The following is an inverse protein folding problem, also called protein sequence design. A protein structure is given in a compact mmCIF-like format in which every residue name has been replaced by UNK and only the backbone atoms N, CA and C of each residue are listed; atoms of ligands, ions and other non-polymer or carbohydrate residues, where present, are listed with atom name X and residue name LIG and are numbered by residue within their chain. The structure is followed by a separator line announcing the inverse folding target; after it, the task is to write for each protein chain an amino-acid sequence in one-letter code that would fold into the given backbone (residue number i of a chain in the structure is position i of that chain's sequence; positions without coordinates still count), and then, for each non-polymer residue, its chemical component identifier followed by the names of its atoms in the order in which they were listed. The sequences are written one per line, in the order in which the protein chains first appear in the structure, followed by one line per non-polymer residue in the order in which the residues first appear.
data_IF_235678953645
#
_entry.id   IF_235678953645
#
_cell.length_a   1.000
_cell.length_b   1.000
_cell.length_c   1.000
_cell.angle_alpha   90.00
_cell.angle_beta   90.00
_cell.angle_gamma   90.00
#
_symmetry.space_group_name_H-M   'P 1'
#
loop_
_entity.id
_entity.type
_entity.pdbx_description
1 polymer ?
#
# COMPACT_ATOMS: atom_id res chain seq x y z
N UNK A 1 -20.14 5.72 -57.53
CA UNK A 1 -18.89 5.63 -56.46
C UNK A 1 -19.74 5.85 -55.11
N UNK A 2 -19.45 4.61 -54.46
CA UNK A 2 -20.02 4.94 -53.10
C UNK A 2 -18.71 4.49 -52.16
N UNK A 3 -18.59 5.47 -51.06
CA UNK A 3 -17.64 5.78 -49.91
C UNK A 3 -17.34 4.40 -49.48
N UNK A 4 -16.11 3.59 -49.18
CA UNK A 4 -15.65 2.95 -48.61
C UNK A 4 -15.77 2.82 -46.92
N UNK A 5 -16.18 1.96 -46.42
CA UNK A 5 -16.15 1.84 -45.07
C UNK A 5 -15.38 1.44 -43.94
N UNK A 6 -15.24 2.45 -43.26
CA UNK A 6 -13.87 2.35 -42.44
C UNK A 6 -14.01 0.96 -41.65
N UNK A 7 -13.17 0.56 -41.83
CA UNK A 7 -12.88 -0.65 -40.87
C UNK A 7 -12.78 -0.71 -39.53
N UNK A 8 -13.60 -1.49 -38.09
CA UNK A 8 -13.31 -0.56 -36.85
C UNK A 8 -11.80 -1.07 -36.40
N UNK A 9 -11.38 0.41 -35.62
CA UNK A 9 -9.94 0.32 -35.05
C UNK A 9 -9.90 -0.86 -34.45
N UNK A 10 -8.37 -1.52 -35.00
CA UNK A 10 -7.90 -2.68 -34.11
C UNK A 10 -7.73 -2.30 -32.68
N UNK A 11 -8.36 -2.61 -31.46
CA UNK A 11 -7.94 -2.11 -30.49
C UNK A 11 -6.39 -2.67 -30.01
N UNK A 12 -5.48 -2.27 -30.53
CA UNK A 12 -4.31 -2.92 -30.14
C UNK A 12 -3.66 -2.35 -28.40
N UNK A 13 -4.02 -4.17 -28.37
CA UNK A 13 -4.20 -3.79 -26.61
C UNK A 13 -2.90 -4.03 -26.36
N UNK A 14 -2.18 -3.01 -25.92
CA UNK A 14 -0.67 -2.74 -25.86
C UNK A 14 -0.85 -3.43 -23.80
N UNK A 15 0.24 -4.33 -23.81
CA UNK A 15 0.96 -5.42 -23.23
C UNK A 15 0.53 -5.15 -21.54
N UNK A 16 -0.26 -5.59 -21.10
CA UNK A 16 -0.77 -5.25 -19.39
C UNK A 16 0.83 -5.04 -18.90
N UNK A 17 0.84 -4.44 -17.94
CA UNK A 17 2.42 -4.80 -17.42
C UNK A 17 2.84 -5.86 -17.09
N UNK A 18 3.51 -6.33 -17.58
CA UNK A 18 4.36 -8.18 -17.77
C UNK A 18 4.96 -7.57 -16.62
N UNK A 19 4.54 -8.54 -15.51
CA UNK A 19 5.40 -8.76 -13.71
C UNK A 19 6.77 -9.28 -14.14
N UNK A 20 7.40 -8.52 -13.19
CA UNK A 20 9.11 -8.66 -12.64
C UNK A 20 9.68 -9.96 -12.53
N UNK A 21 8.68 -11.19 -12.38
CA UNK A 21 9.61 -12.38 -12.77
C UNK A 21 9.31 -12.61 -13.61
N UNK A 22 9.35 -11.88 -14.89
CA UNK A 22 9.46 -13.13 -15.95
C UNK A 22 10.66 -12.05 -16.87
N UNK A 23 11.72 -11.20 -15.96
CA UNK A 23 13.01 -10.74 -16.19
C UNK A 23 13.83 -11.75 -15.56
N UNK A 24 13.67 -12.33 -14.44
CA UNK A 24 14.89 -12.83 -13.40
C UNK A 24 15.34 -14.18 -14.51
N UNK A 25 14.33 -14.77 -15.55
CA UNK A 25 14.89 -16.01 -16.04
C UNK A 25 16.70 -15.66 -17.15
N UNK A 26 16.92 -14.08 -17.46
CA UNK A 26 18.28 -13.95 -18.02
C UNK A 26 18.57 -13.41 -17.41
N UNK A 27 19.95 -14.03 -16.58
CA UNK A 27 21.08 -13.77 -16.30
C UNK A 27 21.60 -14.79 -15.60
N UNK A 28 22.87 -15.39 -16.13
CA UNK A 28 23.60 -16.21 -15.79
C UNK A 28 25.30 -15.66 -14.95
N UNK A 29 25.49 -16.33 -14.01
CA UNK A 29 27.00 -16.86 -13.57
C UNK A 29 27.10 -15.23 -12.05
N UNK A 30 27.14 -16.42 -11.22
CA UNK A 30 28.04 -16.40 -10.03
C UNK A 30 27.51 -16.05 -8.54
N UNK A 31 28.56 -16.79 -7.63
CA UNK A 31 28.65 -17.11 -6.31
C UNK A 31 27.19 -17.72 -5.03
N UNK A 32 28.28 -18.45 -4.73
CA UNK A 32 27.35 -19.83 -3.84
C UNK A 32 26.51 -19.01 -3.24
N UNK A 33 27.10 -17.43 -2.30
CA UNK A 33 25.99 -16.94 -1.72
C UNK A 33 25.51 -15.94 -2.56
N UNK A 34 25.13 -15.47 -3.39
CA UNK A 34 24.44 -15.35 -4.25
C UNK A 34 23.20 -15.79 -4.30
N UNK A 35 23.32 -16.93 -4.60
CA UNK A 35 22.77 -18.32 -4.95
C UNK A 35 21.66 -18.63 -3.43
N UNK A 36 22.72 -18.48 -2.10
CA UNK A 36 21.41 -18.67 -0.68
C UNK A 36 20.63 -17.77 -0.67
N UNK A 37 21.10 -16.59 -0.89
CA UNK A 37 20.58 -15.34 -1.00
C UNK A 37 19.41 -15.47 -2.10
N UNK A 38 19.44 -15.77 -3.45
CA UNK A 38 18.26 -16.29 -4.06
C UNK A 38 17.56 -16.84 -3.58
N UNK A 39 17.55 -18.03 -2.81
CA UNK A 39 16.98 -18.96 -2.24
C UNK A 39 16.24 -18.52 -1.18
N UNK A 40 16.38 -17.23 -0.50
CA UNK A 40 16.00 -17.04 0.78
C UNK A 40 14.32 -15.80 0.62
N UNK A 41 14.21 -15.13 -0.49
CA UNK A 41 12.91 -14.81 -0.74
C UNK A 41 12.38 -15.30 -2.10
N UNK A 42 12.46 -16.96 -1.97
CA UNK A 42 11.96 -17.32 -3.36
C UNK A 42 10.74 -17.11 -3.98
N UNK A 43 9.73 -17.20 -2.73
CA UNK A 43 8.04 -17.06 -2.90
C UNK A 43 7.77 -15.18 -2.53
N UNK A 44 7.13 -15.14 -3.74
CA UNK A 44 6.05 -14.16 -3.96
C UNK A 44 5.72 -13.44 -2.27
N UNK A 45 5.27 -14.44 -1.64
CA UNK A 45 4.54 -14.07 -0.07
C UNK A 45 6.13 -13.71 0.49
N UNK A 46 7.25 -14.31 0.53
CA UNK A 46 8.10 -13.74 1.38
C UNK A 46 8.64 -12.38 0.65
N UNK A 47 8.73 -12.05 -1.00
CA UNK A 47 9.05 -10.79 -1.01
C UNK A 47 7.97 -9.90 -0.19
N UNK A 48 6.33 -9.95 -0.58
CA UNK A 48 5.47 -9.17 0.05
C UNK A 48 5.82 -9.05 1.72
N UNK A 49 5.66 -10.00 1.99
CA UNK A 49 6.46 -9.92 3.67
C UNK A 49 7.57 -8.95 3.99
N UNK A 50 8.54 -9.34 3.49
CA UNK A 50 9.57 -8.39 3.34
C UNK A 50 9.04 -6.72 3.41
N UNK A 51 8.44 -6.10 2.66
CA UNK A 51 7.81 -5.12 2.10
C UNK A 51 7.44 -4.58 3.45
N UNK A 52 6.14 -5.16 4.15
CA UNK A 52 5.13 -5.18 4.68
C UNK A 52 6.33 -4.99 6.23
N UNK A 53 7.00 -5.47 6.40
CA UNK A 53 8.28 -5.27 7.74
C UNK A 53 8.76 -4.31 7.20
N UNK A 54 9.43 -3.79 6.11
CA UNK A 54 9.92 -2.52 6.01
C UNK A 54 9.16 -1.03 6.20
N UNK A 55 7.61 -1.26 5.89
CA UNK A 55 6.49 -0.43 6.22
C UNK A 55 6.51 -0.29 7.88
N UNK A 56 6.46 -0.88 8.36
CA UNK A 56 5.92 -1.35 9.78
C UNK A 56 7.31 -0.98 10.78
N UNK A 57 8.39 -1.28 10.45
CA UNK A 57 9.28 -1.59 11.41
C UNK A 57 10.58 -0.36 11.09
N UNK A 58 10.60 0.13 9.79
CA UNK A 58 11.55 1.34 9.22
C UNK A 58 10.99 2.32 9.07
N UNK A 59 9.06 2.58 8.90
CA UNK A 59 8.69 3.44 8.29
C UNK A 59 7.88 3.82 9.76
N UNK A 60 7.12 2.88 10.15
CA UNK A 60 6.43 3.33 11.22
C UNK A 60 6.77 3.22 12.89
N UNK A 61 8.39 2.98 12.85
CA UNK A 61 8.85 2.46 13.81
C UNK A 61 8.20 1.09 15.07
N UNK A 62 7.18 0.21 14.46
CA UNK A 62 7.08 -0.74 15.08
C UNK A 62 7.62 -1.86 15.74
N UNK A 63 7.63 -2.64 16.70
CA UNK A 63 8.47 -3.45 17.29
C UNK A 63 8.27 -5.00 16.94
N UNK A 64 9.13 -5.71 16.63
CA UNK A 64 9.19 -7.08 16.56
C UNK A 64 8.80 -7.40 17.92
N UNK A 65 8.31 -8.35 18.60
CA UNK A 65 8.47 -8.15 20.29
C UNK A 65 8.78 -10.20 20.24
N UNK A 66 9.46 -10.71 20.61
CA UNK A 66 9.75 -11.83 20.89
C UNK A 66 11.01 -12.83 19.43
N UNK A 67 12.39 -13.47 19.95
CA UNK A 67 13.28 -13.44 19.92
C UNK A 67 13.05 -15.05 18.93
N UNK A 68 12.06 -15.78 19.33
CA UNK A 68 11.12 -16.71 18.34
C UNK A 68 10.18 -16.82 17.64
N UNK A 69 9.24 -15.88 17.46
CA UNK A 69 7.87 -15.78 16.04
C UNK A 69 8.57 -14.56 15.65
N UNK A 70 8.81 -14.37 14.48
CA UNK A 70 9.48 -13.20 13.56
C UNK A 70 8.11 -11.88 13.40
N UNK A 71 6.97 -11.91 14.55
CA UNK A 71 5.46 -11.23 14.56
C UNK A 71 5.96 -10.05 15.20
N UNK A 72 5.58 -8.92 14.73
CA UNK A 72 4.98 -7.41 14.98
C UNK A 72 4.23 -7.23 16.07
N UNK A 73 4.67 -6.93 16.83
CA UNK A 73 3.30 -6.25 17.67
C UNK A 73 3.53 -4.67 17.59
N UNK A 74 1.86 -4.42 17.34
CA UNK A 74 1.79 -2.85 17.08
C UNK A 74 2.16 -2.21 18.90
N UNK A 75 2.51 -2.82 19.65
CA UNK A 75 2.72 -2.33 21.04
C UNK A 75 3.30 -1.12 20.44
N UNK A 76 2.91 0.00 20.28
CA UNK A 76 3.66 1.64 20.19
C UNK A 76 3.77 1.71 22.32
N UNK A 77 4.86 1.57 22.36
CA UNK A 77 5.11 1.77 24.06
C UNK A 77 4.81 2.72 24.40
N UNK A 78 3.62 3.55 23.80
CA UNK A 78 3.39 5.12 23.91
C UNK A 78 1.70 4.88 24.17
N UNK A 79 0.81 3.22 23.29
CA UNK A 79 -0.24 3.29 22.90
C UNK A 79 -1.09 2.33 23.76
N UNK A 80 -2.12 2.43 24.75
CA UNK A 80 -3.09 1.39 24.48
C UNK A 80 -3.96 0.91 23.57
N UNK A 81 -3.60 -0.07 22.40
CA UNK A 81 -4.23 -0.27 21.64
C UNK A 81 -3.95 0.64 19.70
N UNK A 82 -3.98 0.04 19.01
CA UNK A 82 -3.21 0.63 17.97
C UNK A 82 -4.49 0.25 16.70
N UNK A 83 -4.90 1.19 15.77
CA UNK A 83 -5.78 0.69 14.33
C UNK A 83 -4.35 1.18 13.45
N UNK A 84 -4.75 -0.11 12.55
CA UNK A 84 -3.81 -0.28 11.00
C UNK A 84 -4.79 -0.65 9.86
N UNK A 85 -4.90 0.07 9.12
CA UNK A 85 -5.71 0.11 7.59
C UNK A 85 -4.56 -0.56 6.13
N UNK A 86 -4.74 -1.33 6.11
CA UNK A 86 -4.19 -2.11 4.84
C UNK A 86 -5.03 -1.77 3.37
N UNK A 87 -4.62 -0.65 2.94
CA UNK A 87 -5.49 -0.34 1.22
C UNK A 87 -4.51 -1.24 0.50
N UNK A 88 -5.91 -1.91 -0.42
CA UNK A 88 -5.30 -2.81 -1.47
C UNK A 88 -4.08 -4.16 -1.19
N UNK A 89 -4.90 -4.29 0.02
CA UNK A 89 -4.54 -5.74 0.81
C UNK A 89 -4.29 -7.27 0.14
N UNK A 90 -5.09 -6.91 -1.50
CA UNK A 90 -4.86 -8.25 -1.94
C UNK A 90 -5.88 -9.07 -1.47
N UNK A 91 -5.50 -10.67 -2.03
CA UNK A 91 -5.92 -11.71 -1.48
C UNK A 91 -5.29 -12.31 -0.75
N UNK A 92 -6.48 -13.06 0.19
CA UNK A 92 -5.38 -14.39 1.18
C UNK A 92 -4.55 -15.14 0.55
N UNK A 93 -4.01 -15.19 0.51
CA UNK A 93 -2.65 -16.42 0.32
C UNK A 93 -2.60 -17.42 1.48
N UNK A 94 -2.81 -19.01 1.08
CA UNK A 94 -2.64 -19.47 2.28
C UNK A 94 -4.04 -19.70 3.26
N UNK A 95 -4.97 -18.84 3.02
CA UNK A 95 -5.95 -18.55 4.22
C UNK A 95 -6.18 -17.44 4.92
N UNK A 96 -4.91 -16.75 4.65
CA UNK A 96 -3.80 -15.65 5.47
C UNK A 96 -3.83 -14.20 4.29
N UNK A 97 -4.04 -12.77 5.10
CA UNK A 97 -3.37 -12.33 4.77
C UNK A 97 -2.18 -11.85 4.63
N UNK A 98 -1.07 -11.03 4.33
CA UNK A 98 0.52 -11.03 4.22
C UNK A 98 0.81 -10.22 5.58
N UNK A 99 0.02 -9.01 5.79
CA UNK A 99 0.50 -8.66 7.39
C UNK A 99 -0.70 -9.93 8.63
N UNK A 100 -1.21 -10.54 8.55
CA UNK A 100 -1.61 -11.51 9.73
C UNK A 100 -0.43 -12.37 9.76
N UNK A 101 0.35 -12.47 8.94
CA UNK A 101 1.49 -13.39 9.27
C UNK A 101 2.96 -12.89 10.29
N UNK A 102 2.78 -11.25 9.93
CA UNK A 102 3.48 -10.31 11.12
C UNK A 102 3.14 -9.90 12.08
N UNK A 103 1.68 -10.35 12.54
CA UNK A 103 0.97 -9.37 13.78
C UNK A 103 0.44 -10.31 14.22
N UNK A 104 0.80 -10.22 15.96
CA UNK A 104 0.46 -11.33 17.28
C UNK A 104 0.10 -10.03 17.82
N UNK A 105 -1.41 -9.88 18.22
CA UNK A 105 -2.13 -8.58 19.00
C UNK A 105 -3.79 -8.83 18.94
N UNK A 106 -4.02 -9.41 20.18
CA UNK A 106 -5.71 -9.53 20.29
C UNK A 106 -6.48 -8.48 20.12
N UNK A 107 -5.56 -7.36 21.08
CA UNK A 107 -5.90 -5.57 21.23
C UNK A 107 -5.99 -4.96 20.23
N UNK A 108 -5.32 -5.35 18.78
CA UNK A 108 -5.09 -4.61 17.88
C UNK A 108 -6.68 -4.57 16.30
N UNK A 109 -7.07 -3.31 15.97
CA UNK A 109 -8.02 -3.56 15.11
C UNK A 109 -7.00 -3.32 13.88
N UNK A 110 -7.06 -4.54 13.19
CA UNK A 110 -6.33 -4.16 11.74
C UNK A 110 -7.67 -4.70 10.34
N UNK A 111 -7.83 -4.27 9.37
CA UNK A 111 -9.11 -3.88 8.87
C UNK A 111 -8.06 -3.71 7.07
N UNK A 112 -7.97 -5.33 6.51
CA UNK A 112 -7.54 -4.96 4.57
C UNK A 112 -8.84 -4.81 4.20
N UNK A 113 -8.67 -4.09 2.99
CA UNK A 113 -9.72 -3.36 1.91
C UNK A 113 -9.00 -3.71 0.96
N UNK A 114 -9.80 -4.57 -0.12
CA UNK A 114 -9.31 -5.08 -1.91
C UNK A 114 -10.63 -5.10 -2.41
N UNK A 115 -10.67 -4.92 -3.74
CA UNK A 115 -11.72 -5.56 -4.51
C UNK A 115 -12.11 -6.70 -4.67
N UNK A 116 -11.21 -7.90 -4.33
CA UNK A 116 -10.43 -8.91 -4.34
C UNK A 116 -11.22 -10.02 -3.13
N UNK A 117 -11.00 -9.36 -2.24
CA UNK A 117 -10.84 -9.85 -0.53
C UNK A 117 -12.28 -10.74 -0.66
N UNK A 118 -11.97 -12.19 -0.24
CA UNK A 118 -12.95 -13.09 -0.10
C UNK A 118 -12.78 -13.93 1.73
N UNK A 119 -12.85 -13.53 2.39
CA UNK A 119 -12.63 -14.06 4.00
C UNK A 119 -13.89 -15.23 4.05
N UNK A 120 -13.37 -16.26 3.59
CA UNK A 120 -14.86 -17.12 4.36
C UNK A 120 -14.31 -18.33 5.37
N UNK A 121 -12.94 -17.73 5.86
CA UNK A 121 -12.67 -18.23 7.24
C UNK A 121 -12.60 -16.66 8.50
N UNK A 122 -12.66 -17.65 9.25
CA UNK A 122 -12.21 -16.54 10.71
C UNK A 122 -10.93 -15.95 10.60
N UNK A 123 -10.59 -15.13 10.62
CA UNK A 123 -9.00 -14.44 10.32
C UNK A 123 -8.90 -13.22 11.83
N UNK A 124 -7.82 -12.84 12.03
CA UNK A 124 -7.61 -11.86 12.78
C UNK A 124 -7.64 -10.87 12.32
N UNK A 125 -8.06 -10.26 11.03
CA UNK A 125 -8.14 -9.29 10.36
C UNK A 125 -9.67 -9.55 9.63
N UNK A 126 -10.37 -7.62 10.14
CA UNK A 126 -11.77 -7.72 9.06
C UNK A 126 -10.80 -7.42 7.60
N UNK A 127 -12.04 -8.19 6.70
CA UNK A 127 -11.64 -7.18 5.51
C UNK A 127 -12.92 -6.97 5.23
N UNK A 128 -12.72 -5.91 4.16
CA UNK A 128 -14.13 -4.96 3.71
C UNK A 128 -13.55 -5.39 1.92
N UNK A 129 -14.62 -5.85 1.68
CA UNK A 129 -14.71 -5.55 0.11
C UNK A 129 -14.96 -4.11 -0.76
N UNK A 130 -14.42 -3.54 -0.96
CA UNK A 130 -14.42 -2.23 -1.75
C UNK A 130 -13.30 -1.86 -2.81
N UNK A 131 -14.56 -0.97 -4.02
CA UNK A 131 -13.40 -1.06 -5.29
C UNK A 131 -13.04 0.79 -4.89
N UNK A 132 -11.56 0.51 -4.53
CA UNK A 132 -10.86 1.84 -4.23
C UNK A 132 -10.34 2.38 -5.87
N UNK A 133 -10.72 2.25 -6.64
CA UNK A 133 -10.48 2.19 -8.18
C UNK A 133 -11.17 2.71 -8.76
N UNK A 134 -12.89 3.07 -8.02
CA UNK A 134 -13.87 3.52 -8.52
C UNK A 134 -14.08 5.07 -8.31
N UNK A 135 -14.24 6.03 -9.42
CA UNK A 135 -15.01 7.36 -9.43
C UNK A 135 -16.16 6.60 -9.47
N UNK A 136 -17.41 6.71 -8.05
CA UNK A 136 -18.34 6.84 -8.31
C UNK A 136 -19.09 8.14 -8.51
N UNK A 137 -19.49 8.75 -9.42
CA UNK A 137 -20.40 9.71 -9.63
C UNK A 137 -21.28 10.30 -9.05
N UNK A 138 -21.82 9.07 -8.02
CA UNK A 138 -23.19 8.79 -7.24
C UNK A 138 -23.04 8.82 -5.69
N UNK A 139 -21.77 8.45 -5.70
CA UNK A 139 -21.64 8.24 -4.01
C UNK A 139 -21.24 9.57 -3.39
N UNK A 140 -21.71 10.21 -2.33
CA UNK A 140 -20.97 10.65 -1.32
C UNK A 140 -19.75 10.74 -1.11
N UNK A 141 -18.87 11.16 -1.58
CA UNK A 141 -17.45 11.75 -1.24
C UNK A 141 -16.50 10.89 -0.83
N UNK A 142 -16.82 9.58 -0.17
CA UNK A 142 -15.96 8.26 0.15
C UNK A 142 -15.47 7.23 -0.36
N UNK A 143 -14.56 6.90 0.02
CA UNK A 143 -14.00 5.50 -0.76
C UNK A 143 -14.19 4.45 -0.11
N UNK A 144 -14.27 4.42 1.24
CA UNK A 144 -14.24 3.68 1.80
C UNK A 144 -15.06 3.59 3.24
N UNK A 145 -16.13 2.82 3.78
CA UNK A 145 -17.03 2.69 4.55
C UNK A 145 -16.77 3.42 6.16
N UNK A 146 -15.56 3.49 6.33
CA UNK A 146 -15.24 4.12 7.48
C UNK A 146 -15.61 5.25 8.11
N UNK A 147 -15.56 5.78 9.16
CA UNK A 147 -15.71 7.12 9.66
C UNK A 147 -13.95 7.83 9.91
N UNK A 148 -14.16 8.99 10.03
CA UNK A 148 -13.02 10.00 9.83
C UNK A 148 -12.24 9.43 10.84
N UNK A 149 -11.19 10.12 10.56
CA UNK A 149 -10.12 9.56 11.83
C UNK A 149 -9.89 8.35 12.30
N UNK A 150 -10.00 7.47 12.14
CA UNK A 150 -10.12 6.03 13.22
C UNK A 150 -8.80 5.23 12.91
N UNK A 151 -8.11 5.37 12.15
CA UNK A 151 -6.77 4.82 11.56
C UNK A 151 -5.76 5.44 12.27
N UNK A 152 -4.43 5.17 13.47
CA UNK A 152 -3.29 5.32 13.52
C UNK A 152 -2.15 5.01 12.27
N UNK A 153 -2.49 4.14 11.81
CA UNK A 153 -1.58 3.48 10.66
C UNK A 153 -2.35 3.49 9.40
N UNK A 154 -1.89 3.76 7.93
CA UNK A 154 -2.32 3.29 6.75
C UNK A 154 -1.08 2.81 6.33
N UNK A 155 -1.48 1.58 5.83
CA UNK A 155 -0.50 1.37 5.00
C UNK A 155 -0.65 0.77 3.55
N UNK A 156 -0.37 0.75 2.47
CA UNK A 156 -0.77 0.63 0.99
C UNK A 156 0.76 -0.13 0.10
N UNK A 157 0.27 -1.37 0.10
CA UNK A 157 1.91 -1.88 -0.63
C UNK A 157 1.51 -2.49 -2.28
N UNK A 158 1.96 -1.86 -2.90
CA UNK A 158 1.80 -2.78 -4.31
C UNK A 158 0.58 -2.31 -4.97
N UNK A 159 -0.18 -1.03 -4.49
CA UNK A 159 -1.27 -0.88 -4.98
C UNK A 159 -1.95 0.61 -6.02
N UNK A 160 -0.75 1.66 -5.36
CA UNK A 160 -1.39 2.77 -5.98
C UNK A 160 -1.08 2.82 -7.68
N UNK A 161 -0.21 2.26 -8.11
CA UNK A 161 -0.13 1.66 -9.58
C UNK A 161 -1.06 1.67 -10.66
N UNK A 162 -2.23 1.11 -9.58
CA UNK A 162 -3.02 0.75 -10.58
C UNK A 162 -4.11 1.75 -10.45
N UNK A 163 -3.82 3.23 -9.69
CA UNK A 163 -4.58 4.32 -9.88
C UNK A 163 -3.77 5.10 -10.95
N UNK A 164 -2.27 5.10 -11.34
CA UNK A 164 -1.92 5.66 -11.97
C UNK A 164 -1.87 5.27 -13.40
N UNK A 165 -2.16 4.33 -13.51
CA UNK A 165 -1.94 3.21 -14.91
C UNK A 165 -2.71 3.69 -16.03
N UNK A 166 -3.90 4.47 -15.72
CA UNK A 166 -5.33 4.92 -16.56
C UNK A 166 -4.72 5.52 -17.58
N UNK A 167 -4.92 5.35 -18.82
CA UNK A 167 -4.49 6.13 -20.18
C UNK A 167 -5.02 7.27 -20.14
N UNK A 168 -6.53 7.44 -19.52
CA UNK A 168 -6.61 8.96 -19.34
C UNK A 168 -5.79 9.89 -17.89
N UNK A 169 -5.26 10.97 -17.86
CA UNK A 169 -4.51 12.00 -17.14
C UNK A 169 -5.10 12.39 -15.99
N UNK A 170 -6.37 12.89 -16.89
CA UNK A 170 -7.36 13.67 -16.15
C UNK A 170 -8.19 12.34 -14.87
N UNK A 171 -8.76 11.44 -15.10
CA UNK A 171 -8.85 10.88 -14.82
C UNK A 171 -8.38 9.74 -13.65
N UNK A 172 -7.25 9.57 -13.80
CA UNK A 172 -6.28 9.26 -12.73
C UNK A 172 -6.06 10.31 -11.84
N UNK A 173 -5.96 11.36 -12.19
CA UNK A 173 -5.70 12.59 -11.35
C UNK A 173 -6.68 12.65 -10.52
N UNK A 174 -8.18 12.30 -10.58
CA UNK A 174 -9.39 12.83 -10.02
C UNK A 174 -9.22 11.64 -9.05
N UNK A 175 -9.01 10.60 -9.65
CA UNK A 175 -8.99 8.80 -8.71
C UNK A 175 -7.72 9.56 -7.56
N UNK A 176 -6.41 9.61 -7.85
CA UNK A 176 -5.35 9.95 -6.82
C UNK A 176 -5.62 11.12 -5.67
N UNK A 177 -6.38 12.04 -6.53
CA UNK A 177 -7.09 13.25 -5.46
C UNK A 177 -8.06 12.90 -4.71
N UNK A 178 -9.10 12.31 -5.22
CA UNK A 178 -9.88 11.38 -4.38
C UNK A 178 -9.46 10.48 -3.21
N UNK A 179 -8.42 9.29 -3.63
CA UNK A 179 -7.53 8.70 -2.33
C UNK A 179 -6.90 9.31 -1.45
N UNK A 180 -5.95 10.40 -1.69
CA UNK A 180 -5.21 10.90 -0.95
C UNK A 180 -6.38 11.87 0.27
N UNK A 181 -7.40 12.50 -0.43
CA UNK A 181 -8.65 12.96 0.32
C UNK A 181 -8.83 12.32 0.95
N UNK A 182 -9.57 10.69 0.78
CA UNK A 182 -9.70 9.55 1.80
C UNK A 182 -8.81 9.37 2.55
N UNK A 183 -7.83 8.76 2.37
CA UNK A 183 -6.24 8.74 3.17
C UNK A 183 -6.47 10.04 4.59
N UNK A 184 -6.72 11.32 4.39
CA UNK A 184 -6.18 12.38 5.31
C UNK A 184 -7.69 12.12 5.98
N UNK A 185 -8.60 11.93 5.19
CA UNK A 185 -9.98 11.68 6.23
C UNK A 185 -9.67 10.49 7.05
N UNK A 186 -9.13 9.40 6.84
CA UNK A 186 -9.42 8.39 7.88
C UNK A 186 -8.15 8.41 8.27
N UNK A 187 -6.90 9.12 8.55
CA UNK A 187 -6.18 9.16 9.74
C UNK A 187 -6.49 9.76 10.61
N UNK A 188 -5.89 9.41 11.95
CA UNK A 188 -6.05 10.00 12.93
C UNK A 188 -5.22 11.67 13.06
N UNK A 189 -5.62 12.49 14.16
CA UNK A 189 -5.48 13.42 13.83
C UNK A 189 -4.24 14.02 15.53
N UNK A 190 -3.08 14.86 15.60
CA UNK A 190 -2.87 15.10 16.44
C UNK A 190 -3.96 15.55 17.42
N UNK A 191 -4.11 14.68 18.79
CA UNK A 191 -4.44 15.37 20.06
C UNK A 191 -6.12 14.36 20.10
N UNK A 192 -6.09 13.71 19.07
CA UNK A 192 -7.48 12.41 19.26
C UNK A 192 -7.66 11.52 20.27
N UNK A 193 -5.81 11.40 20.64
CA UNK A 193 -5.84 9.97 21.51
C UNK A 193 -6.12 10.37 22.96
N UNK A 194 -6.27 11.89 23.18
CA UNK A 194 -6.44 12.63 24.54
C UNK A 194 -5.07 12.84 25.44
N UNK A 195 -3.92 11.79 24.85
CA UNK A 195 -2.83 12.07 25.62
C UNK A 195 -1.45 12.83 24.81
N UNK A 196 -2.22 13.55 24.00
CA UNK A 196 -1.36 14.97 23.12
C UNK A 196 -0.64 14.05 22.19
N UNK A 197 0.08 12.93 21.76
CA UNK A 197 0.88 12.31 21.37
C UNK A 197 0.76 11.14 20.27
N UNK A 198 0.38 11.86 18.90
CA UNK A 198 0.33 10.64 17.41
C UNK A 198 -0.75 11.38 16.86
N UNK A 199 0.23 11.31 15.51
CA UNK A 199 -0.21 12.04 14.36
C UNK A 199 -0.02 10.32 13.52
N UNK A 200 -1.59 10.46 12.86
CA UNK A 200 -2.07 9.33 11.81
C UNK A 200 -0.24 9.33 10.46
N UNK A 201 -0.28 8.27 10.81
CA UNK A 201 0.96 7.94 9.64
C UNK A 201 0.64 6.80 8.73
N UNK A 202 1.13 7.13 6.89
CA UNK A 202 0.65 6.49 6.52
C UNK A 202 2.20 5.90 5.27
N UNK A 203 1.88 4.62 4.80
CA UNK A 203 3.22 4.62 3.90
C UNK A 203 2.94 3.73 2.68
N UNK A 204 3.32 4.57 1.63
CA UNK A 204 2.50 3.89 0.47
C UNK A 204 3.43 3.21 -0.53
N UNK A 205 3.77 2.52 -0.78
CA UNK A 205 4.72 1.62 -1.42
C UNK A 205 4.37 1.28 -2.84
N UNK A 206 4.31 1.94 -4.32
CA UNK A 206 4.63 1.47 -5.46
C UNK A 206 5.07 1.35 -6.73
N UNK A 207 4.58 0.95 -8.11
CA UNK A 207 5.69 0.69 -8.72
C UNK A 207 5.53 1.75 -9.81
N UNK A 208 5.54 3.06 -9.98
CA UNK A 208 5.62 3.80 -10.77
C UNK A 208 6.24 3.70 -12.41
N UNK A 209 5.45 3.67 -13.17
CA UNK A 209 6.67 4.11 -14.62
C UNK A 209 7.82 4.61 -14.86
N UNK A 210 7.99 6.00 -13.95
CA UNK A 210 8.80 7.05 -13.70
C UNK A 210 8.49 8.44 -12.76
N UNK A 211 9.53 8.95 -12.85
CA UNK A 211 9.47 9.94 -11.94
C UNK A 211 8.42 10.83 -11.75
N UNK A 212 7.82 10.94 -12.58
CA UNK A 212 6.55 11.60 -13.35
C UNK A 212 5.55 11.18 -12.12
N UNK A 213 5.57 9.93 -12.47
CA UNK A 213 4.30 9.75 -11.63
C UNK A 213 4.43 9.64 -9.90
N UNK A 214 5.66 9.35 -9.57
CA UNK A 214 6.23 9.76 -8.06
C UNK A 214 5.82 11.36 -7.55
N UNK A 215 5.89 12.20 -8.65
CA UNK A 215 5.62 13.87 -8.37
C UNK A 215 4.50 13.65 -8.38
N UNK A 216 3.53 13.18 -9.44
CA UNK A 216 1.64 13.27 -9.49
C UNK A 216 1.59 12.95 -8.31
N UNK A 217 1.46 11.82 -7.61
CA UNK A 217 1.49 11.35 -6.28
C UNK A 217 1.58 12.10 -5.30
N UNK A 218 2.91 12.72 -5.34
CA UNK A 218 3.36 13.98 -4.12
C UNK A 218 2.31 15.00 -4.03
N UNK A 219 1.99 15.53 -5.98
CA UNK A 219 1.43 16.77 -5.78
C UNK A 219 -0.43 16.42 -5.31
N UNK A 220 -0.71 15.45 -5.47
CA UNK A 220 -2.34 14.67 -4.80
C UNK A 220 -2.37 14.92 -3.45
N UNK A 221 -0.78 14.24 -2.68
CA UNK A 221 -1.10 14.06 -1.43
C UNK A 221 -0.98 15.57 -0.68
N UNK A 222 -0.27 16.13 -1.70
CA UNK A 222 0.14 17.79 -0.65
C UNK A 222 -1.13 18.87 -0.92
N UNK A 223 -1.88 18.46 -2.42
CA UNK A 223 -3.30 19.31 -2.43
C UNK A 223 -4.08 19.07 -1.48
N UNK A 224 -4.67 17.55 -1.36
CA UNK A 224 -5.12 16.92 -0.22
C UNK A 224 -4.71 17.38 1.09
N UNK A 225 -3.62 17.38 1.75
CA UNK A 225 -3.52 18.62 2.93
C UNK A 225 -2.26 19.05 2.53
N UNK A 226 -2.19 20.48 2.66
CA UNK A 226 -0.94 21.14 2.37
C UNK A 226 0.07 21.05 3.63
N UNK A 227 -0.47 20.71 4.97
CA UNK A 227 0.44 20.62 6.31
C UNK A 227 0.79 19.28 6.45
N UNK A 228 0.59 18.20 5.02
CA UNK A 228 1.68 16.85 5.40
C UNK A 228 2.92 17.30 5.84
N UNK A 229 3.72 16.53 6.45
CA UNK A 229 5.15 16.16 6.69
C UNK A 229 5.39 14.62 6.05
N UNK A 230 6.83 14.54 5.48
CA UNK A 230 6.72 12.92 5.16
C UNK A 230 8.23 13.26 4.17
N UNK A 231 8.46 11.85 3.47
CA UNK A 231 9.70 11.80 2.92
C UNK A 231 9.69 10.88 1.69
N UNK A 232 10.35 10.49 0.63
CA UNK A 232 10.18 9.14 -0.46
C UNK A 232 11.55 8.56 0.29
N UNK A 233 11.43 7.87 0.52
CA UNK A 233 12.50 6.14 0.58
C UNK A 233 12.85 5.56 -0.70
N UNK A 234 13.96 5.34 -0.99
CA UNK A 234 13.99 4.20 -1.93
C UNK A 234 15.06 2.98 -0.78
N UNK A 235 14.78 2.30 -0.59
CA UNK A 235 15.28 1.12 0.36
C UNK A 235 15.37 -0.24 -0.79
N UNK A 236 16.15 -1.22 -0.05
CA UNK A 236 16.29 -2.71 -0.97
C UNK A 236 15.73 -3.43 0.46
N UNK A 237 14.66 -3.56 0.59
CA UNK A 237 14.03 -4.31 1.40
C UNK A 237 14.65 -5.97 1.23
N UNK A 238 14.70 -6.70 0.16
CA UNK A 238 14.87 -7.96 -0.08
C UNK A 238 16.12 -7.81 -0.99
N UNK A 239 17.20 -8.26 -0.81
CA UNK A 239 18.80 -8.11 -0.80
C UNK A 239 19.00 -8.52 -2.41
N UNK A 240 17.76 -9.78 -2.47
CA UNK A 240 18.37 -9.89 -4.30
C UNK A 240 17.63 -9.46 -4.76
N UNK A 241 17.29 -8.63 -4.77
CA UNK A 241 15.68 -7.42 -5.79
C UNK A 241 16.33 -6.28 -5.80
N UNK A 242 15.93 -5.82 -6.89
CA UNK A 242 16.45 -4.45 -7.16
C UNK A 242 15.56 -3.53 -5.84
N UNK A 243 15.78 -1.74 -6.15
CA UNK A 243 15.38 -1.31 -4.83
C UNK A 243 14.09 -0.35 -5.47
N UNK A 244 13.27 -0.25 -3.91
CA UNK A 244 11.88 -0.43 -3.98
C UNK A 244 11.56 1.00 -3.50
N UNK A 245 10.68 1.95 -3.70
CA UNK A 245 10.09 3.38 -3.89
C UNK A 245 8.73 2.94 -2.32
N UNK A 246 8.99 3.86 -1.40
CA UNK A 246 8.37 3.82 -0.14
C UNK A 246 8.21 5.46 -0.26
N UNK A 247 7.17 5.83 0.23
CA UNK A 247 6.71 7.41 0.75
C UNK A 247 6.00 7.12 2.00
N UNK A 248 6.61 7.69 2.87
CA UNK A 248 6.22 8.05 3.82
C UNK A 248 5.44 9.19 4.44
N UNK A 249 4.29 9.37 4.94
CA UNK A 249 3.24 10.67 5.21
C UNK A 249 2.56 10.66 6.75
N UNK A 250 2.54 11.55 7.16
CA UNK A 250 1.90 12.10 8.35
C UNK A 250 1.79 13.44 8.49
N UNK A 251 1.04 13.93 9.26
CA UNK A 251 0.73 15.01 9.72
C UNK A 251 1.75 16.19 10.43
N UNK A 252 1.86 17.38 10.19
CA UNK A 252 2.94 17.86 11.10
C UNK A 252 2.23 18.62 12.46
N UNK A 253 3.19 17.98 13.36
CA UNK A 253 2.57 18.09 14.69
C UNK A 253 2.69 19.84 15.32
N UNK A 254 1.14 20.26 15.16
CA UNK A 254 0.68 21.65 15.81
C UNK A 254 0.79 22.85 14.94
N UNK A 255 -0.31 23.37 15.41
CA UNK A 255 -0.93 25.26 15.00
C UNK A 255 0.90 26.15 15.29
#
# INVERSE_FOLDING_TARGET
VLPVHDSPAKWVHRRQPRRRAEYAQLSSASDEESDLLRKSHSSRIDIQLALYRFALEACFGLICTDLGTDAISLCDNRRHGSSLLDLGCGNLVNGCLPLTKLLISPAQLFIGVDLFVNCSSPTAVACVNCDLTRINAQQTAQLTPFRDRVFDYVVSISFLQWLIAKDETHFSDQLLSQFSAELFRLLSRPGDGGDGYGNGQCVLQFYPSGWTDVDRVCRCLVKANPKLKGCRMLAQPVRNRGTKLFLYVTFSGQE
#
